data_IF_187933504017
#
_entry.id   IF_187933504017
#
_cell.length_a   1.000
_cell.length_b   1.000
_cell.length_c   1.000
_cell.angle_alpha   90.00
_cell.angle_beta   90.00
_cell.angle_gamma   90.00
#
_symmetry.space_group_name_H-M   'P 1'
#
loop_
_entity.id
_entity.type
_entity.pdbx_description
1 polymer ?
#
# COMPACT_ATOMS: atom_id res chain seq x y z
N UNK A 1 -5.01 17.78 18.29
CA UNK A 1 -5.62 16.96 18.04
C UNK A 1 -6.54 17.03 17.07
N UNK A 2 -6.45 16.20 15.88
CA UNK A 2 -7.61 15.91 14.98
C UNK A 2 -6.81 15.06 13.91
N UNK A 3 -6.92 13.57 14.32
CA UNK A 3 -6.64 12.11 13.95
C UNK A 3 -7.76 12.43 13.35
N UNK A 4 -8.57 11.69 12.20
CA UNK A 4 -9.01 11.43 11.79
C UNK A 4 -9.43 10.17 12.10
N UNK A 5 -10.64 9.58 12.06
CA UNK A 5 -11.21 8.34 12.57
C UNK A 5 -10.45 7.08 12.37
N UNK A 6 -10.08 7.04 10.93
CA UNK A 6 -9.52 6.49 10.15
C UNK A 6 -8.47 6.69 9.01
N UNK A 7 -7.58 6.13 8.36
CA UNK A 7 -7.01 6.08 7.29
C UNK A 7 -7.32 5.51 6.34
N UNK A 8 -6.94 5.19 4.95
CA UNK A 8 -7.58 4.20 3.83
C UNK A 8 -7.23 4.37 2.81
N UNK A 9 -7.10 3.58 1.77
CA UNK A 9 -6.54 3.36 0.14
C UNK A 9 -7.55 2.77 -0.46
N UNK A 10 -7.67 2.71 -1.97
CA UNK A 10 -8.82 2.60 -2.83
C UNK A 10 -8.97 1.00 -2.63
N UNK A 11 -8.52 0.25 -2.74
CA UNK A 11 -8.59 -0.95 -1.91
C UNK A 11 -9.06 -1.45 -1.38
N UNK A 12 -9.53 -0.59 -0.05
CA UNK A 12 -10.42 -0.45 0.87
C UNK A 12 -11.84 -0.60 0.50
N UNK A 13 -12.18 -0.21 -0.55
CA UNK A 13 -13.39 0.27 -1.32
C UNK A 13 -13.64 -1.27 -2.63
N UNK A 14 -12.38 -1.57 -3.11
CA UNK A 14 -12.54 -2.13 -4.54
C UNK A 14 -12.66 -3.59 -3.56
N UNK A 15 -12.44 -3.87 -2.53
CA UNK A 15 -11.99 -5.66 -2.18
C UNK A 15 -13.39 -6.18 -1.70
N UNK A 16 -14.74 -5.09 -1.39
CA UNK A 16 -15.72 -5.41 -1.12
C UNK A 16 -16.53 -5.18 -2.55
N UNK A 17 -16.28 -4.65 -3.23
CA UNK A 17 -17.63 -4.08 -4.20
C UNK A 17 -18.13 -4.94 -5.53
N UNK A 18 -18.93 -5.15 -5.49
CA UNK A 18 -19.84 -5.87 -6.84
C UNK A 18 -19.33 -7.98 -5.97
N UNK A 19 -19.31 -8.53 -6.34
CA UNK A 19 -18.57 -10.10 -5.54
C UNK A 19 -17.17 -9.65 -4.91
N UNK A 20 -16.68 -9.12 -4.83
CA UNK A 20 -15.68 -9.05 -3.86
C UNK A 20 -14.65 -9.00 -5.79
N UNK A 21 -13.53 -8.38 -5.30
CA UNK A 21 -12.14 -8.74 -6.15
C UNK A 21 -10.64 -9.02 -5.48
N UNK A 22 -10.61 -10.02 -5.43
CA UNK A 22 -9.24 -10.47 -5.03
C UNK A 22 -7.98 -9.65 -4.80
N UNK A 23 -7.85 -8.99 -3.85
CA UNK A 23 -6.76 -7.14 -3.60
C UNK A 23 -6.39 -7.71 -2.57
N UNK A 24 -4.63 -7.20 -2.38
CA UNK A 24 -3.97 -7.14 -1.60
C UNK A 24 -2.99 -5.47 -1.91
N UNK A 25 -3.21 -5.03 -0.62
CA UNK A 25 -2.41 -3.93 -0.67
C UNK A 25 -0.84 -3.90 0.06
N UNK A 26 -0.23 -3.58 -0.83
CA UNK A 26 1.54 -3.69 -0.33
C UNK A 26 1.51 -1.81 -1.17
N UNK A 27 2.58 -1.26 0.37
CA UNK A 27 3.19 0.02 0.04
C UNK A 27 4.50 0.17 0.94
N UNK A 28 5.29 1.15 0.62
CA UNK A 28 6.43 1.71 1.41
C UNK A 28 5.84 2.49 2.33
N UNK A 29 6.25 2.41 4.01
CA UNK A 29 6.29 3.20 4.30
C UNK A 29 6.72 4.99 3.81
N UNK A 30 6.18 5.48 4.43
CA UNK A 30 6.22 7.33 3.74
C UNK A 30 5.60 8.05 4.99
N UNK A 31 6.50 9.46 4.91
CA UNK A 31 5.56 10.31 5.55
C UNK A 31 5.61 11.25 4.71
N UNK A 32 4.36 12.13 5.15
CA UNK A 32 3.94 13.50 4.49
C UNK A 32 3.26 13.25 3.60
N UNK A 33 2.55 11.72 2.98
CA UNK A 33 2.27 11.39 1.75
C UNK A 33 1.38 11.60 0.81
N UNK A 34 0.30 13.55 1.28
CA UNK A 34 -0.12 14.33 0.68
C UNK A 34 0.70 15.90 0.59
N UNK A 35 1.34 15.39 1.24
CA UNK A 35 2.24 17.06 0.24
C UNK A 35 3.48 17.18 -0.63
N UNK A 36 3.58 18.07 -1.07
CA UNK A 36 4.52 18.24 -2.15
C UNK A 36 5.86 17.49 -1.88
N UNK A 37 6.51 17.68 -0.64
CA UNK A 37 8.07 16.85 -0.37
C UNK A 37 7.75 15.38 0.70
N UNK A 38 7.99 14.25 0.41
CA UNK A 38 7.76 13.22 1.50
C UNK A 38 8.95 12.85 1.41
N UNK A 39 9.11 11.81 2.58
CA UNK A 39 10.29 10.87 3.20
C UNK A 39 9.95 9.63 3.05
N UNK A 40 10.82 8.74 2.81
CA UNK A 40 10.80 7.30 3.17
C UNK A 40 12.30 6.94 2.93
N UNK A 41 12.48 5.22 3.28
CA UNK A 41 13.83 4.53 3.63
C UNK A 41 13.76 4.00 2.35
N UNK A 42 14.93 4.26 1.39
CA UNK A 42 15.34 3.33 0.06
C UNK A 42 15.52 2.24 0.44
N UNK A 43 16.25 1.69 1.67
CA UNK A 43 15.98 -0.06 2.22
C UNK A 43 14.77 -0.53 1.98
N UNK A 44 13.83 0.56 2.77
CA UNK A 44 12.64 -0.29 2.68
C UNK A 44 11.45 -0.62 1.40
N UNK A 45 11.97 0.55 0.50
CA UNK A 45 11.69 0.70 -1.01
C UNK A 45 12.03 -0.91 -1.51
N UNK A 46 13.42 -0.92 -1.75
CA UNK A 46 14.01 -2.25 -2.13
C UNK A 46 13.66 -3.58 -1.49
N UNK A 47 13.12 -3.66 -0.20
CA UNK A 47 12.70 -4.88 0.33
C UNK A 47 10.98 -5.32 -0.26
N UNK A 48 10.17 -4.01 -0.37
CA UNK A 48 9.10 -3.63 -1.02
C UNK A 48 9.20 -4.58 -2.65
N UNK A 49 10.12 -3.97 -2.98
CA UNK A 49 10.16 -4.59 -4.63
C UNK A 49 10.64 -5.92 -4.63
N UNK A 50 11.07 -6.69 -3.42
CA UNK A 50 12.18 -7.48 -3.19
C UNK A 50 10.78 -8.71 -3.40
N UNK A 51 9.59 -8.45 -1.94
CA UNK A 51 8.64 -8.58 -1.96
C UNK A 51 7.59 -8.82 -2.66
N UNK A 52 7.11 -7.90 -3.32
CA UNK A 52 6.48 -8.12 -4.91
C UNK A 52 6.67 -8.71 -6.00
N UNK A 53 8.29 -8.92 -6.45
CA UNK A 53 8.66 -9.42 -7.43
C UNK A 53 8.26 -11.17 -6.59
N UNK A 54 9.10 -11.71 -5.86
CA UNK A 54 8.49 -13.16 -5.11
C UNK A 54 6.92 -13.72 -4.85
N UNK A 55 5.69 -12.11 -4.58
CA UNK A 55 4.91 -12.92 -4.79
C UNK A 55 4.39 -13.20 -6.28
N UNK A 56 4.69 -12.31 -7.51
CA UNK A 56 4.37 -12.55 -8.56
C UNK A 56 5.08 -13.85 -9.41
N UNK A 57 5.82 -14.65 -8.43
CA UNK A 57 6.25 -15.46 -8.94
C UNK A 57 5.58 -16.59 -8.11
N UNK A 58 4.79 -16.72 -7.15
CA UNK A 58 3.81 -17.70 -6.31
C UNK A 58 2.53 -17.27 -7.25
N UNK A 59 2.32 -16.13 -7.22
CA UNK A 59 0.61 -16.09 -7.84
C UNK A 59 1.01 -16.70 -9.34
N UNK A 60 0.35 -18.20 -9.41
CA UNK A 60 0.12 -18.52 -10.53
C UNK A 60 -1.48 -18.10 -11.21
#
# INVERSE_FOLDING_TARGET
>A
MSQMAGGGTDPGQIHVNTSGFPTVVLTVPKRHIHSNIGLLCLKDTENTIRLLVELLKKLD
#
